data_IF_530247554006
#
_entry.id   IF_530247554006
#
_cell.length_a   1.000
_cell.length_b   1.000
_cell.length_c   1.000
_cell.angle_alpha   90.00
_cell.angle_beta   90.00
_cell.angle_gamma   90.00
#
_symmetry.space_group_name_H-M   'P 1'
#
loop_
_entity.id
_entity.type
_entity.pdbx_description
1 polymer ?
#
# COMPACT_ATOMS: atom_id res chain seq x y z
N UNK A 1 -35.13 22.16 46.17
CA UNK A 1 -36.49 23.03 45.83
C UNK A 1 -37.86 22.10 45.69
N UNK A 2 -38.39 21.81 46.88
CA UNK A 2 -39.46 20.89 46.87
C UNK A 2 -40.79 21.03 45.84
N UNK A 3 -40.78 20.46 44.70
CA UNK A 3 -42.71 20.69 44.24
C UNK A 3 -43.59 19.68 44.99
N UNK A 4 -44.22 19.96 45.45
CA UNK A 4 -45.60 19.78 45.83
C UNK A 4 -46.11 19.12 44.38
N UNK A 5 -46.49 17.83 44.14
CA UNK A 5 -47.37 17.18 43.19
C UNK A 5 -48.80 17.91 43.53
N UNK A 6 -49.44 18.75 42.48
CA UNK A 6 -50.72 18.60 43.02
C UNK A 6 -51.46 17.21 42.15
N UNK A 7 -52.32 16.52 42.62
CA UNK A 7 -53.12 15.08 41.70
C UNK A 7 -54.61 15.94 41.50
N UNK A 8 -54.53 15.98 39.94
CA UNK A 8 -55.98 16.22 39.84
C UNK A 8 -56.62 14.87 39.89
N UNK A 9 -57.87 14.76 39.78
CA UNK A 9 -58.83 13.44 39.86
C UNK A 9 -59.09 13.20 39.19
N UNK A 10 -58.35 11.99 38.28
CA UNK A 10 -59.37 11.59 37.31
C UNK A 10 -60.22 10.51 37.40
N UNK A 11 -61.64 10.76 37.16
CA UNK A 11 -62.63 9.90 37.29
C UNK A 11 -62.64 8.90 36.27
N UNK A 12 -62.66 7.49 36.83
CA UNK A 12 -62.67 6.33 35.62
C UNK A 12 -63.56 6.67 35.09
N UNK A 13 -63.72 5.95 33.27
CA UNK A 13 -64.53 6.11 32.53
C UNK A 13 -63.88 4.84 31.83
N UNK A 14 -64.88 3.38 31.97
CA UNK A 14 -64.22 2.26 31.24
C UNK A 14 -64.78 2.04 29.75
N UNK A 15 -64.34 1.76 28.56
CA UNK A 15 -65.01 1.76 27.49
C UNK A 15 -64.18 1.52 26.32
N UNK A 16 -64.60 0.02 26.11
CA UNK A 16 -64.16 -0.83 24.98
C UNK A 16 -62.82 -0.59 24.37
N UNK A 17 -62.45 -2.20 24.39
CA UNK A 17 -61.95 -1.79 22.89
C UNK A 17 -62.33 -1.80 21.94
N UNK A 18 -61.54 -1.78 20.49
CA UNK A 18 -61.72 -1.68 19.24
C UNK A 18 -60.81 -1.71 18.52
N UNK A 19 -60.21 -2.38 17.04
CA UNK A 19 -60.07 -2.53 16.00
C UNK A 19 -58.71 -2.50 16.30
N UNK A 20 -57.44 -3.34 15.73
CA UNK A 20 -56.09 -2.62 14.66
C UNK A 20 -56.59 -2.58 13.44
N UNK A 21 -55.52 -1.77 13.35
CA UNK A 21 -55.44 -1.38 11.70
C UNK A 21 -54.55 -2.54 11.35
N UNK A 22 -54.91 -3.04 9.60
CA UNK A 22 -53.98 -3.99 9.11
C UNK A 22 -52.79 -3.23 8.52
N UNK A 23 -51.79 -4.73 8.87
CA UNK A 23 -50.33 -4.60 8.01
C UNK A 23 -50.95 -5.05 6.77
N UNK A 24 -49.85 -4.09 5.79
CA UNK A 24 -49.77 -4.30 4.56
C UNK A 24 -48.52 -4.97 3.82
N UNK A 25 -48.66 -5.55 3.17
CA UNK A 25 -46.97 -6.26 3.27
C UNK A 25 -46.08 -5.86 2.03
N UNK A 26 -45.44 -4.86 2.60
CA UNK A 26 -44.44 -4.46 1.37
C UNK A 26 -43.52 -5.58 1.02
N UNK A 27 -43.29 -5.75 -0.19
CA UNK A 27 -42.32 -6.82 -0.44
C UNK A 27 -40.65 -6.32 -0.60
N UNK A 28 -39.99 -7.26 0.25
CA UNK A 28 -38.80 -6.57 0.00
C UNK A 28 -37.94 -7.21 -1.07
N UNK A 29 -37.34 -6.62 -1.84
CA UNK A 29 -37.03 -7.06 -3.31
C UNK A 29 -35.55 -6.75 -3.13
N UNK A 30 -34.35 -8.75 -3.05
CA UNK A 30 -33.42 -8.39 -2.86
C UNK A 30 -32.55 -8.30 -4.36
N UNK A 31 -31.72 -7.33 -3.95
CA UNK A 31 -31.16 -6.61 -4.71
C UNK A 31 -29.77 -7.54 -4.47
N UNK A 32 -29.74 -8.92 -5.55
CA UNK A 32 -28.37 -9.58 -5.49
C UNK A 32 -27.10 -8.66 -6.84
N UNK A 33 -26.40 -8.24 -6.00
CA UNK A 33 -25.26 -7.62 -6.50
C UNK A 33 -24.13 -8.74 -7.45
N UNK A 34 -24.19 -8.79 -8.41
CA UNK A 34 -23.61 -9.22 -9.22
C UNK A 34 -22.38 -8.53 -10.25
N UNK A 35 -21.33 -8.93 -9.40
CA UNK A 35 -19.88 -8.23 -10.36
C UNK A 35 -19.34 -9.11 -10.77
N UNK A 36 -19.88 -9.08 -11.98
CA UNK A 36 -19.14 -9.43 -13.32
C UNK A 36 -18.55 -8.81 -13.86
N UNK A 37 -16.76 -8.62 -13.93
CA UNK A 37 -15.91 -7.82 -14.90
C UNK A 37 -15.15 -8.91 -14.95
N UNK A 38 -14.83 -9.94 -16.39
CA UNK A 38 -14.11 -10.68 -16.77
C UNK A 38 -13.58 -9.67 -18.12
N UNK A 39 -11.92 -9.35 -18.21
CA UNK A 39 -11.61 -9.51 -19.35
C UNK A 39 -10.63 -10.83 -20.05
N UNK A 40 -9.75 -10.41 -20.92
CA UNK A 40 -10.11 -12.00 -21.62
C UNK A 40 -9.13 -12.71 -21.18
N UNK A 41 -9.12 -14.41 -21.32
CA UNK A 41 -8.05 -15.03 -21.46
C UNK A 41 -8.50 -15.98 -22.73
N UNK A 42 -7.69 -16.19 -23.75
CA UNK A 42 -8.30 -16.85 -24.68
C UNK A 42 -7.88 -18.27 -25.06
N UNK A 43 -9.35 -18.85 -24.59
CA UNK A 43 -9.03 -20.79 -25.68
C UNK A 43 -9.32 -21.39 -24.36
N UNK A 44 -10.10 -22.11 -23.85
CA UNK A 44 -10.76 -23.66 -23.09
C UNK A 44 -9.91 -24.42 -23.67
N UNK A 45 -8.92 -25.57 -23.08
CA UNK A 45 -10.39 -26.40 -22.41
C UNK A 45 -9.97 -28.06 -21.40
N UNK A 46 -10.52 -28.05 -20.43
CA UNK A 46 -11.14 -29.24 -19.22
C UNK A 46 -9.76 -29.51 -18.81
N UNK A 47 -10.11 -29.66 -17.36
CA UNK A 47 -11.06 -30.23 -16.49
C UNK A 47 -11.00 -31.13 -15.60
N UNK A 48 -12.06 -30.86 -14.29
CA UNK A 48 -11.98 -31.46 -13.07
C UNK A 48 -10.78 -32.00 -12.31
N UNK A 49 -10.93 -31.89 -10.75
CA UNK A 49 -10.38 -32.98 -10.10
C UNK A 49 -9.56 -33.22 -8.45
N UNK A 50 -10.37 -32.46 -7.54
CA UNK A 50 -10.01 -31.92 -6.21
C UNK A 50 -9.23 -33.40 -5.55
N UNK A 51 -8.40 -32.57 -4.49
CA UNK A 51 -7.99 -32.53 -3.07
C UNK A 51 -6.89 -33.39 -2.60
N UNK A 52 -5.91 -32.98 -1.26
CA UNK A 52 -5.45 -33.34 -0.67
C UNK A 52 -3.91 -34.17 -0.40
N UNK A 53 -3.01 -33.75 0.51
CA UNK A 53 -2.13 -34.57 1.36
C UNK A 53 -1.64 -35.63 0.78
N UNK A 54 0.33 -35.50 1.05
CA UNK A 54 0.97 -36.02 1.29
C UNK A 54 0.95 -37.34 2.44
N UNK A 55 1.45 -38.42 2.62
CA UNK A 55 2.64 -38.69 2.06
C UNK A 55 2.38 -40.56 1.80
N UNK A 56 3.78 -41.40 1.28
CA UNK A 56 4.78 -41.32 1.35
C UNK A 56 5.84 -42.06 0.42
N UNK A 57 6.62 -42.20 0.75
CA UNK A 57 7.98 -42.90 -0.29
C UNK A 57 8.36 -44.31 -0.24
N UNK A 58 8.54 -45.54 -1.12
CA UNK A 58 8.64 -46.48 -1.32
C UNK A 58 9.21 -46.51 -2.68
N UNK A 59 10.31 -48.17 -2.42
CA UNK A 59 11.06 -48.17 -3.81
C UNK A 59 10.61 -48.87 -4.88
N UNK A 60 11.02 -48.43 -6.71
CA UNK A 60 10.38 -49.16 -7.26
C UNK A 60 11.21 -49.45 -8.41
N UNK A 61 12.21 -50.52 -8.62
CA UNK A 61 13.31 -50.66 -9.52
C UNK A 61 12.92 -50.96 -10.89
N UNK A 62 13.18 -50.18 -11.72
CA UNK A 62 12.81 -49.92 -13.50
C UNK A 62 13.27 -49.31 -14.61
N UNK A 63 14.60 -50.24 -14.56
CA UNK A 63 15.19 -50.05 -16.06
C UNK A 63 15.21 -48.62 -17.04
N UNK A 64 16.01 -48.08 -16.55
CA UNK A 64 16.97 -46.84 -17.44
C UNK A 64 16.87 -47.58 -18.82
N UNK A 65 16.30 -46.85 -20.12
CA UNK A 65 15.63 -46.81 -21.12
C UNK A 65 17.25 -46.68 -22.15
N UNK A 66 17.80 -47.41 -23.12
CA UNK A 66 18.69 -47.55 -23.73
C UNK A 66 18.81 -46.12 -25.04
N UNK A 67 19.50 -45.42 -24.91
CA UNK A 67 19.64 -44.33 -26.25
C UNK A 67 21.02 -44.55 -26.58
N UNK A 68 21.36 -44.95 -27.53
CA UNK A 68 22.35 -45.00 -28.71
C UNK A 68 22.76 -43.93 -29.37
N UNK A 69 23.71 -42.67 -29.20
CA UNK A 69 23.85 -41.98 -31.14
C UNK A 69 25.64 -41.76 -30.06
N UNK A 70 26.37 -41.68 -31.47
CA UNK A 70 28.04 -41.84 -31.38
C UNK A 70 27.92 -40.36 -32.24
N UNK A 71 28.82 -39.51 -32.14
CA UNK A 71 29.53 -38.87 -32.73
C UNK A 71 31.27 -38.93 -32.25
N UNK A 72 31.99 -39.72 -33.08
CA UNK A 72 33.43 -39.96 -32.99
C UNK A 72 34.49 -38.71 -32.92
N UNK A 73 34.54 -38.47 -31.47
CA UNK A 73 35.73 -37.48 -31.24
C UNK A 73 37.50 -38.79 -31.74
N UNK A 74 38.15 -38.77 -32.26
CA UNK A 74 39.83 -39.38 -32.04
C UNK A 74 40.54 -38.78 -31.00
N UNK A 75 39.66 -39.37 -29.64
CA UNK A 75 41.02 -38.89 -28.29
C UNK A 75 41.92 -39.71 -28.98
N UNK A 76 42.93 -38.62 -29.36
CA UNK A 76 44.55 -38.47 -29.19
C UNK A 76 45.53 -39.39 -28.44
N UNK A 77 45.21 -40.59 -27.83
CA UNK A 77 45.77 -41.64 -26.84
C UNK A 77 47.26 -41.71 -27.16
N UNK A 78 48.25 -40.18 -26.81
CA UNK A 78 49.22 -40.54 -27.06
C UNK A 78 50.17 -42.11 -27.24
N UNK A 79 50.43 -43.10 -28.25
CA UNK A 79 51.39 -43.72 -27.73
C UNK A 79 52.75 -43.57 -27.13
N UNK A 80 53.35 -43.84 -25.88
CA UNK A 80 54.25 -43.68 -25.43
C UNK A 80 54.70 -45.09 -26.77
N UNK A 81 55.85 -44.00 -27.15
CA UNK A 81 56.57 -44.71 -28.59
C UNK A 81 56.87 -43.81 -29.67
N UNK A 82 56.10 -42.91 -29.97
CA UNK A 82 56.07 -41.98 -31.15
C UNK A 82 57.05 -40.70 -30.88
N UNK A 83 57.99 -40.15 -31.77
CA UNK A 83 58.99 -39.57 -31.25
C UNK A 83 58.73 -38.36 -30.69
N UNK A 84 59.46 -37.86 -29.71
CA UNK A 84 59.16 -36.09 -29.61
C UNK A 84 59.88 -35.66 -31.03
N UNK A 85 59.70 -35.22 -31.77
CA UNK A 85 60.55 -34.25 -32.53
C UNK A 85 61.32 -33.51 -31.37
N UNK A 86 62.68 -33.73 -31.45
CA UNK A 86 63.89 -33.55 -30.08
C UNK A 86 63.62 -31.93 -30.14
N UNK A 87 63.49 -30.89 -29.39
CA UNK A 87 63.25 -29.73 -29.38
C UNK A 87 64.88 -29.44 -29.30
N UNK A 88 65.65 -29.38 -30.65
CA UNK A 88 66.50 -28.88 -30.66
C UNK A 88 67.21 -27.69 -29.87
N UNK A 89 67.65 -27.51 -29.22
CA UNK A 89 68.13 -26.71 -28.23
C UNK A 89 68.73 -25.71 -29.23
N UNK A 90 68.85 -24.31 -29.04
CA UNK A 90 69.58 -23.29 -30.02
C UNK A 90 70.87 -23.63 -30.42
N UNK A 91 71.85 -24.16 -29.61
CA UNK A 91 72.92 -24.63 -29.18
C UNK A 91 72.91 -25.89 -30.37
N UNK A 92 72.34 -26.86 -30.19
CA UNK A 92 72.24 -28.28 -30.71
C UNK A 92 71.86 -28.08 -32.31
N UNK A 93 71.25 -26.63 -32.60
CA UNK A 93 71.03 -26.64 -34.00
C UNK A 93 71.93 -25.93 -34.63
N UNK A 94 72.29 -25.22 -33.90
CA UNK A 94 73.83 -24.14 -34.27
C UNK A 94 74.94 -25.06 -34.21
N UNK A 95 74.87 -26.24 -33.25
CA UNK A 95 76.60 -27.03 -33.80
C UNK A 95 76.25 -28.31 -35.04
N UNK A 96 74.43 -28.34 -35.07
CA UNK A 96 74.11 -29.14 -36.43
C UNK A 96 74.34 -28.58 -37.76
N UNK A 97 74.06 -27.39 -37.91
CA UNK A 97 74.11 -26.71 -38.91
C UNK A 97 75.67 -25.98 -39.06
N UNK A 98 76.76 -25.94 -37.91
CA UNK A 98 77.88 -26.16 -38.30
C UNK A 98 78.49 -27.69 -39.03
N UNK A 99 78.05 -28.63 -38.32
CA UNK A 99 78.38 -29.75 -38.86
C UNK A 99 78.07 -29.78 -40.54
N UNK A 100 76.86 -30.04 -40.80
CA UNK A 100 76.27 -29.99 -42.06
C UNK A 100 76.84 -28.65 -42.71
N UNK A 101 76.94 -28.01 -42.73
CA UNK A 101 77.92 -27.10 -43.25
C UNK A 101 79.61 -27.13 -43.65
N UNK A 102 80.07 -28.28 -42.29
CA UNK A 102 81.06 -29.26 -42.88
C UNK A 102 81.78 -30.22 -43.39
N UNK A 103 80.20 -30.66 -43.48
CA UNK A 103 80.09 -31.83 -44.41
C UNK A 103 79.80 -31.35 -46.17
N UNK A 104 78.79 -30.31 -46.73
CA UNK A 104 78.88 -29.75 -47.68
C UNK A 104 80.34 -29.84 -48.39
N UNK A 105 81.05 -29.43 -47.87
CA UNK A 105 82.53 -29.27 -48.23
C UNK A 105 82.41 -27.24 -48.08
N UNK A 106 83.79 -26.60 -48.37
CA UNK A 106 83.73 -25.21 -48.27
C UNK A 106 82.51 -24.33 -49.22
N UNK A 107 81.72 -23.98 -47.69
CA UNK A 107 80.99 -22.90 -48.36
C UNK A 107 82.00 -21.94 -48.48
N UNK A 108 82.40 -21.37 -49.86
CA UNK A 108 83.46 -20.67 -49.59
C UNK A 108 83.39 -18.90 -49.96
N UNK A 109 84.46 -17.77 -49.78
CA UNK A 109 83.78 -16.90 -49.31
C UNK A 109 83.15 -15.91 -50.18
N UNK A 110 83.05 -16.56 -51.41
CA UNK A 110 81.79 -16.21 -52.08
C UNK A 110 80.61 -16.57 -52.15
N UNK A 111 80.34 -17.18 -51.31
CA UNK A 111 78.56 -18.31 -51.10
C UNK A 111 78.42 -17.08 -49.61
N UNK A 112 79.42 -17.45 -48.64
CA UNK A 112 78.75 -16.28 -47.65
C UNK A 112 78.91 -14.65 -47.54
N UNK A 113 79.59 -14.12 -48.94
CA UNK A 113 79.43 -13.16 -49.46
C UNK A 113 78.16 -13.34 -50.10
N UNK A 114 77.89 -13.93 -50.93
CA UNK A 114 76.63 -13.72 -52.03
C UNK A 114 75.52 -13.49 -50.60
N UNK A 115 75.65 -14.46 -49.51
CA UNK A 115 74.72 -13.70 -48.29
C UNK A 115 74.84 -12.76 -47.57
N UNK A 116 75.68 -12.08 -47.24
CA UNK A 116 76.55 -10.59 -46.63
C UNK A 116 75.82 -9.54 -47.70
N UNK A 117 75.98 -9.82 -49.46
CA UNK A 117 75.98 -8.86 -50.49
C UNK A 117 73.83 -8.97 -49.95
N UNK A 118 73.12 -9.54 -49.56
CA UNK A 118 71.69 -9.53 -48.98
C UNK A 118 71.40 -8.13 -49.30
N UNK A 119 71.39 -7.13 -49.62
CA UNK A 119 71.82 -6.43 -49.82
C UNK A 119 71.40 -4.95 -48.76
N UNK A 120 72.66 -3.83 -48.57
CA UNK A 120 71.88 -3.17 -47.06
C UNK A 120 70.72 -2.38 -47.09
N UNK A 121 70.33 -2.38 -48.30
CA UNK A 121 68.96 -1.62 -48.42
C UNK A 121 67.45 -2.94 -47.90
N UNK A 122 67.89 -4.08 -48.07
CA UNK A 122 67.15 -5.06 -47.11
C UNK A 122 67.50 -5.17 -45.97
N UNK A 123 68.63 -5.42 -45.21
CA UNK A 123 69.06 -4.90 -43.76
C UNK A 123 68.35 -3.87 -43.17
N UNK A 124 68.38 -2.50 -43.87
CA UNK A 124 67.79 -1.03 -43.39
C UNK A 124 66.38 -1.21 -43.28
N UNK A 125 65.71 -2.13 -44.56
CA UNK A 125 64.30 -2.12 -44.56
C UNK A 125 63.30 -3.16 -43.23
N UNK A 126 64.68 -4.05 -42.58
CA UNK A 126 64.21 -4.98 -41.67
C UNK A 126 64.09 -3.88 -40.50
N UNK A 127 65.66 -3.45 -40.05
CA UNK A 127 65.64 -2.20 -38.91
C UNK A 127 64.27 -0.95 -39.09
N UNK A 128 64.18 -0.61 -40.25
CA UNK A 128 62.95 0.34 -40.33
C UNK A 128 61.52 -0.45 -39.93
N UNK A 129 61.40 -1.55 -40.18
CA UNK A 129 60.31 -2.47 -39.74
C UNK A 129 60.56 -2.77 -38.06
N UNK A 130 61.54 -3.33 -37.68
CA UNK A 130 61.62 -3.72 -36.09
C UNK A 130 61.33 -1.97 -35.40
N UNK A 131 61.47 -0.70 -35.96
CA UNK A 131 61.52 0.45 -35.37
C UNK A 131 59.33 0.67 -35.12
N UNK A 132 59.56 0.55 -36.24
CA UNK A 132 57.90 0.39 -36.73
C UNK A 132 56.99 -0.64 -35.73
N UNK A 133 57.64 -1.89 -35.60
CA UNK A 133 56.94 -2.64 -34.29
C UNK A 133 57.42 -2.47 -33.18
N UNK A 134 58.17 -1.79 -32.79
CA UNK A 134 59.05 -1.84 -31.59
C UNK A 134 58.11 -0.10 -31.16
N UNK A 135 57.43 0.69 -31.58
CA UNK A 135 57.09 2.07 -31.50
C UNK A 135 55.13 0.96 -31.21
N UNK A 136 54.70 0.73 -32.10
CA UNK A 136 53.58 -0.11 -31.56
C UNK A 136 53.08 -1.12 -30.45
N UNK A 137 54.23 -1.88 -30.49
CA UNK A 137 54.20 -2.51 -29.25
C UNK A 137 54.16 -1.34 -27.57
N UNK A 138 55.00 -0.14 -28.08
CA UNK A 138 55.11 0.73 -26.89
C UNK A 138 53.42 1.17 -26.99
N UNK A 139 53.01 1.42 -28.28
CA UNK A 139 51.28 2.08 -28.11
C UNK A 139 50.65 1.20 -27.21
N UNK A 140 50.37 -0.25 -27.78
CA UNK A 140 49.87 -1.72 -27.41
C UNK A 140 50.09 -1.46 -25.83
N UNK A 141 51.05 -1.55 -25.03
CA UNK A 141 51.43 -1.54 -23.80
C UNK A 141 50.94 -0.58 -23.15
N UNK A 142 51.14 0.93 -23.94
CA UNK A 142 50.31 2.56 -23.19
C UNK A 142 48.70 2.26 -23.37
N UNK A 143 47.71 1.46 -24.42
CA UNK A 143 46.45 1.34 -24.64
C UNK A 143 46.33 0.06 -23.60
N UNK A 144 47.10 -0.88 -22.67
CA UNK A 144 47.20 -1.68 -21.79
C UNK A 144 46.61 -1.27 -20.62
N UNK A 145 47.71 -0.42 -20.19
CA UNK A 145 47.68 0.40 -19.20
C UNK A 145 46.41 1.45 -18.72
N UNK A 146 46.16 2.26 -19.96
CA UNK A 146 45.10 2.57 -19.75
C UNK A 146 43.34 2.25 -19.30
N UNK A 147 43.69 0.80 -20.39
CA UNK A 147 42.64 -0.31 -19.82
C UNK A 147 41.93 -0.43 -18.62
N UNK A 148 43.82 -0.63 -17.94
CA UNK A 148 43.67 -1.62 -16.84
C UNK A 148 43.38 -0.35 -15.47
N UNK A 149 43.60 1.15 -15.91
CA UNK A 149 43.30 2.61 -15.04
C UNK A 149 41.57 2.55 -14.64
N UNK A 150 41.05 2.56 -16.20
CA UNK A 150 39.85 2.53 -16.49
C UNK A 150 39.01 1.55 -16.44
N UNK A 151 39.25 0.18 -16.18
CA UNK A 151 38.87 -0.82 -15.36
C UNK A 151 38.65 -0.76 -13.84
N UNK A 152 39.49 -0.25 -13.33
CA UNK A 152 39.84 0.09 -12.02
C UNK A 152 39.09 0.88 -11.03
N UNK A 153 38.79 2.20 -11.87
CA UNK A 153 38.11 3.20 -11.87
C UNK A 153 36.46 2.66 -11.92
N UNK A 154 36.25 2.05 -12.98
CA UNK A 154 34.73 1.55 -13.25
C UNK A 154 34.38 0.80 -12.07
N UNK A 155 35.57 -0.05 -11.25
CA UNK A 155 35.25 -0.61 -10.19
C UNK A 155 34.97 0.06 -9.08
N UNK A 156 36.04 0.69 -9.39
CA UNK A 156 35.65 1.70 -7.72
C UNK A 156 33.91 2.41 -8.18
N UNK A 157 33.78 2.95 -8.73
CA UNK A 157 33.02 3.76 -9.25
C UNK A 157 31.39 2.41 -8.47
N UNK A 158 31.78 1.18 -9.15
CA UNK A 158 30.49 -0.12 -8.91
C UNK A 158 30.68 -0.42 -7.46
N UNK A 159 31.76 -0.66 -6.66
CA UNK A 159 32.05 -0.22 -4.93
C UNK A 159 31.03 0.32 -4.52
N UNK A 160 31.35 1.92 -4.99
CA UNK A 160 30.18 3.22 -4.25
C UNK A 160 29.05 2.74 -4.55
N UNK A 161 28.58 2.43 -5.99
CA UNK A 161 27.27 2.31 -5.89
C UNK A 161 26.61 1.81 -5.45
N UNK A 162 27.55 0.40 -5.08
CA UNK A 162 26.81 -1.04 -4.17
C UNK A 162 26.68 -0.59 -3.12
N UNK A 163 27.23 0.23 -2.36
CA UNK A 163 27.56 0.43 -1.17
C UNK A 163 26.13 1.60 -0.64
N UNK A 164 25.93 2.35 -1.44
CA UNK A 164 24.86 3.71 -1.44
C UNK A 164 23.58 2.60 -1.73
N UNK A 165 23.35 1.59 -2.37
CA UNK A 165 22.11 0.89 -2.65
C UNK A 165 21.94 -0.32 -1.27
N UNK A 166 23.07 -0.64 -0.61
CA UNK A 166 22.87 -0.71 0.65
C UNK A 166 22.61 0.03 1.72
N UNK A 167 23.30 1.22 1.82
CA UNK A 167 22.43 1.84 2.84
C UNK A 167 21.10 2.61 2.52
N UNK A 168 20.92 2.83 0.83
CA UNK A 168 19.47 3.45 0.93
C UNK A 168 18.11 2.05 0.88
N UNK A 169 18.99 0.53 0.93
CA UNK A 169 17.87 -0.36 1.41
C UNK A 169 17.29 -0.31 3.30
N UNK A 170 18.75 -0.36 3.52
CA UNK A 170 18.91 -0.06 5.65
C UNK A 170 17.84 1.70 5.71
N UNK A 171 17.99 2.80 5.21
CA UNK A 171 17.39 3.67 5.46
C UNK A 171 15.39 3.51 4.85
N UNK A 172 15.41 2.80 4.21
CA UNK A 172 14.26 2.49 3.70
C UNK A 172 13.37 1.41 4.58
N UNK A 173 14.09 1.00 5.00
CA UNK A 173 13.70 -0.34 5.98
C UNK A 173 13.26 0.30 7.43
N UNK A 174 14.39 1.09 7.66
CA UNK A 174 13.73 2.08 9.38
C UNK A 174 12.45 2.48 9.12
N UNK A 175 12.36 3.17 7.70
CA UNK A 175 11.57 4.22 7.28
C UNK A 175 9.90 3.23 6.72
N UNK A 176 10.02 2.17 6.51
CA UNK A 176 9.14 1.34 6.65
C UNK A 176 8.19 1.14 7.93
N UNK A 177 9.25 0.56 9.01
CA UNK A 177 9.25 0.53 9.78
C UNK A 177 8.42 2.11 10.83
N UNK A 178 9.29 3.32 10.97
CA UNK A 178 8.49 4.59 11.17
C UNK A 178 7.35 5.12 11.15
N UNK A 179 6.96 4.37 9.78
CA UNK A 179 5.43 4.52 9.06
C UNK A 179 4.60 3.39 9.49
N UNK A 180 5.01 2.53 9.78
CA UNK A 180 3.97 1.50 10.24
C UNK A 180 3.65 1.62 11.73
N UNK A 181 5.08 2.54 12.36
CA UNK A 181 4.23 2.88 14.14
C UNK A 181 3.35 4.07 14.04
N UNK A 182 3.95 4.71 13.22
CA UNK A 182 3.36 6.26 12.70
C UNK A 182 1.55 5.72 12.30
N UNK A 183 1.45 5.05 11.36
CA UNK A 183 0.39 4.37 11.33
C UNK A 183 -0.57 3.63 12.28
N UNK A 184 -0.48 3.35 13.04
CA UNK A 184 -0.78 2.33 14.31
C UNK A 184 -1.42 3.08 15.19
N UNK A 185 -0.27 4.26 15.46
CA UNK A 185 -0.47 5.12 16.39
C UNK A 185 -1.62 6.63 16.35
N UNK A 186 -1.21 6.70 14.78
CA UNK A 186 -2.51 7.17 14.37
C UNK A 186 -4.23 6.69 14.28
N UNK A 187 -3.64 5.28 14.14
CA UNK A 187 -5.10 4.21 14.07
C UNK A 187 -5.61 4.34 15.47
N UNK A 188 -4.89 4.25 16.31
CA UNK A 188 -5.31 4.07 17.90
C UNK A 188 -6.00 5.24 18.16
N UNK A 189 -5.35 6.48 17.90
CA UNK A 189 -6.01 7.75 18.44
C UNK A 189 -6.83 7.97 17.63
N UNK A 190 -7.44 7.82 16.50
CA UNK A 190 -8.58 8.01 15.55
C UNK A 190 -9.54 6.91 16.32
N UNK A 191 -9.18 5.53 17.16
CA UNK A 191 -10.20 5.02 17.55
C UNK A 191 -11.06 5.57 19.03
N UNK A 192 -9.72 6.06 19.61
CA UNK A 192 -9.70 6.63 21.00
C UNK A 192 -10.47 8.21 21.21
N UNK A 193 -10.35 8.89 20.02
CA UNK A 193 -10.90 10.37 20.42
C UNK A 193 -12.49 10.59 20.34
N UNK A 194 -13.33 9.17 19.49
CA UNK A 194 -14.93 9.43 20.09
C UNK A 194 -15.11 9.31 21.38
N UNK A 195 -14.35 8.40 21.95
CA UNK A 195 -14.12 8.24 23.91
C UNK A 195 -13.62 8.97 24.14
N UNK A 196 -12.41 10.00 24.06
CA UNK A 196 -12.30 11.20 24.85
C UNK A 196 -13.19 12.48 24.63
N UNK A 197 -13.89 12.47 23.34
CA UNK A 197 -14.80 13.33 23.17
C UNK A 197 -16.33 13.13 24.05
N UNK A 198 -16.97 12.36 24.43
CA UNK A 198 -17.53 11.72 25.03
C UNK A 198 -17.50 11.75 26.41
N UNK A 199 -16.19 11.63 27.29
CA UNK A 199 -15.99 11.65 28.10
C UNK A 199 -16.04 13.25 28.56
N UNK A 200 -14.99 14.25 27.71
CA UNK A 200 -15.08 15.52 27.70
C UNK A 200 -16.12 16.35 28.05
N UNK A 201 -17.68 15.56 27.22
CA UNK A 201 -18.51 16.24 27.08
C UNK A 201 -19.16 16.44 29.02
N UNK A 202 -19.30 14.80 29.15
CA UNK A 202 -19.80 14.14 30.64
C UNK A 202 -19.09 15.01 31.61
N UNK A 203 -18.09 15.62 31.04
CA UNK A 203 -17.33 15.97 32.63
C UNK A 203 -17.74 17.59 32.64
N UNK A 204 -18.10 18.21 31.02
CA UNK A 204 -18.45 19.32 30.92
C UNK A 204 -20.01 19.50 30.55
N UNK A 205 -21.07 19.16 31.08
CA UNK A 205 -22.12 19.15 30.66
C UNK A 205 -22.90 20.46 31.11
N UNK A 206 -22.64 21.32 32.04
CA UNK A 206 -23.15 22.53 32.54
C UNK A 206 -22.54 23.95 31.42
N UNK A 207 -20.83 23.43 31.10
CA UNK A 207 -20.90 24.56 30.67
C UNK A 207 -21.24 24.02 28.96
N UNK A 208 -20.80 23.10 28.24
CA UNK A 208 -21.39 22.83 27.12
C UNK A 208 -23.22 23.12 26.99
N UNK A 209 -24.16 22.86 27.96
CA UNK A 209 -25.34 23.23 27.57
C UNK A 209 -25.46 25.10 27.69
N UNK A 210 -24.57 25.57 28.96
CA UNK A 210 -24.68 26.95 28.67
C UNK A 210 -23.96 27.98 27.09
N UNK A 211 -23.00 26.83 26.76
CA UNK A 211 -22.62 27.02 25.85
C UNK A 211 -23.80 27.06 24.37
N UNK A 212 -24.48 26.23 24.19
CA UNK A 212 -25.61 25.78 23.15
C UNK A 212 -26.21 26.91 23.90
N UNK A 213 -27.01 27.02 24.75
CA UNK A 213 -28.44 28.24 25.07
C UNK A 213 -27.67 29.55 25.39
N UNK A 214 -27.04 29.76 24.85
CA UNK A 214 -25.85 31.46 25.28
C UNK A 214 -26.36 32.54 24.02
N UNK A 215 -27.44 31.88 23.30
CA UNK A 215 -28.59 32.70 22.27
C UNK A 215 -29.48 32.04 21.58
N UNK A 216 -30.52 32.40 21.13
CA UNK A 216 -31.76 32.32 20.32
C UNK A 216 -31.26 31.14 19.30
N UNK A 217 -30.55 31.52 17.97
CA UNK A 217 -29.62 31.36 17.39
C UNK A 217 -29.00 30.18 17.75
N UNK A 218 -28.09 29.83 18.64
CA UNK A 218 -27.29 28.72 18.99
C UNK A 218 -28.37 27.87 20.12
N UNK A 219 -29.15 28.51 20.26
CA UNK A 219 -30.53 26.98 21.22
C UNK A 219 -30.90 26.29 20.46
N UNK A 220 -31.81 26.98 19.05
CA UNK A 220 -31.90 26.57 17.85
C UNK A 220 -31.15 25.31 16.91
N UNK A 221 -30.02 25.99 16.70
CA UNK A 221 -29.04 24.63 16.54
C UNK A 221 -29.19 23.37 17.22
N UNK A 222 -28.90 23.67 18.63
CA UNK A 222 -28.33 22.36 19.54
C UNK A 222 -30.17 21.92 19.38
N UNK A 223 -31.42 22.26 19.34
CA UNK A 223 -31.91 21.77 19.45
C UNK A 223 -32.36 20.94 18.15
N UNK A 224 -32.17 21.45 16.48
CA UNK A 224 -31.86 21.14 15.04
C UNK A 224 -30.86 19.74 15.43
N UNK A 225 -29.58 19.68 16.18
CA UNK A 225 -29.53 18.82 16.48
C UNK A 225 -29.62 17.75 17.31
N UNK A 226 -29.87 17.68 18.77
CA UNK A 226 -30.79 16.52 19.17
C UNK A 226 -31.79 16.15 18.78
N UNK A 227 -32.95 16.82 17.86
CA UNK A 227 -33.95 16.34 17.26
C UNK A 227 -33.79 15.69 15.82
N UNK A 228 -32.86 15.07 15.55
CA UNK A 228 -31.94 13.81 15.01
C UNK A 228 -31.95 12.53 15.83
N UNK A 229 -31.71 12.90 16.88
CA UNK A 229 -31.98 11.45 17.79
C UNK A 229 -33.63 11.51 18.27
N UNK A 230 -33.85 10.02 18.59
CA UNK A 230 -34.92 9.64 18.78
C UNK A 230 -35.51 10.49 20.41
N UNK A 231 -34.45 10.03 21.47
CA UNK A 231 -34.49 10.81 22.57
C UNK A 231 -35.21 12.17 23.00
N UNK A 232 -34.15 12.78 21.73
CA UNK A 232 -33.85 14.61 21.45
C UNK A 232 -35.18 14.63 20.47
N UNK A 233 -36.16 14.32 20.24
CA UNK A 233 -37.37 14.35 19.51
C UNK A 233 -38.27 14.16 20.25
N UNK A 234 -38.31 13.00 21.46
CA UNK A 234 -39.17 12.92 22.38
C UNK A 234 -39.14 13.72 23.47
N UNK A 235 -37.65 14.34 23.35
CA UNK A 235 -37.44 15.30 25.29
C UNK A 235 -38.28 16.67 24.06
N UNK A 236 -37.87 17.12 23.09
CA UNK A 236 -38.22 18.53 22.23
C UNK A 236 -39.81 18.06 22.14
N UNK A 237 -40.54 17.25 22.10
CA UNK A 237 -41.64 16.97 21.77
C UNK A 237 -42.78 17.28 22.92
N UNK A 238 -42.24 16.64 24.29
CA UNK A 238 -42.75 16.73 25.37
C UNK A 238 -42.59 18.22 25.86
N UNK A 239 -41.52 19.12 25.41
CA UNK A 239 -41.60 20.46 25.59
C UNK A 239 -42.42 21.42 24.86
N UNK A 240 -42.75 21.25 23.71
CA UNK A 240 -43.20 21.73 22.75
C UNK A 240 -44.74 21.51 23.22
N UNK A 241 -45.01 20.05 23.42
CA UNK A 241 -46.32 19.77 23.92
C UNK A 241 -47.02 19.86 25.01
N UNK A 242 -46.60 20.31 26.17
CA UNK A 242 -46.58 21.01 26.82
C UNK A 242 -46.69 22.86 27.46
N UNK A 243 -45.89 23.24 26.63
CA UNK A 243 -46.44 24.95 26.29
C UNK A 243 -47.44 25.01 25.24
N UNK A 244 -48.06 23.76 24.49
CA UNK A 244 -48.98 23.77 23.83
C UNK A 244 -50.50 23.28 25.05
N UNK A 245 -50.06 22.35 25.80
CA UNK A 245 -51.42 21.91 26.69
C UNK A 245 -51.65 23.07 28.06
N UNK A 246 -50.63 23.24 28.36
CA UNK A 246 -50.85 24.92 29.08
C UNK A 246 -51.37 26.07 28.95
N UNK A 247 -51.45 25.82 27.63
CA UNK A 247 -52.06 26.99 26.95
C UNK A 247 -53.50 26.63 26.48
N UNK A 248 -54.45 25.25 26.81
CA UNK A 248 -55.76 25.16 26.51
C UNK A 248 -56.90 25.57 26.64
N UNK A 249 -57.32 25.84 25.29
CA UNK A 249 -58.91 27.05 25.98
C UNK A 249 -59.58 26.74 27.73
N UNK A 250 -59.71 25.29 27.26
CA UNK A 250 -60.64 24.91 28.62
C UNK A 250 -59.30 25.52 30.27
N UNK A 251 -58.40 25.35 30.23
CA UNK A 251 -57.66 25.70 30.98
C UNK A 251 -57.70 27.48 31.33
N UNK A 252 -57.58 28.26 30.34
CA UNK A 252 -57.61 29.45 30.08
C UNK A 252 -58.92 29.93 30.85
N UNK A 253 -59.89 29.37 30.01
CA UNK A 253 -61.16 29.31 30.72
C UNK A 253 -61.45 28.94 32.13
N UNK A 254 -61.04 28.19 32.79
CA UNK A 254 -61.16 27.92 34.25
C UNK A 254 -60.40 28.37 34.85
N UNK A 255 -59.02 29.32 34.48
CA UNK A 255 -58.33 30.23 35.17
C UNK A 255 -59.00 31.43 35.39
N UNK A 256 -59.58 32.03 34.08
CA UNK A 256 -60.53 33.22 34.10
C UNK A 256 -61.56 33.22 34.75
N UNK A 257 -62.74 31.87 34.99
CA UNK A 257 -63.56 32.19 35.88
C UNK A 257 -63.30 32.19 37.23
N UNK A 258 -62.20 31.22 37.62
CA UNK A 258 -62.04 31.28 39.43
C UNK A 258 -61.64 32.66 39.69
N UNK A 259 -60.77 33.59 38.40
CA UNK A 259 -60.73 35.23 39.02
C UNK A 259 -61.50 35.98 38.90
N UNK A 260 -62.31 35.71 37.83
CA UNK A 260 -64.14 36.13 38.48
C UNK A 260 -65.19 35.55 39.19
N UNK A 261 -64.94 34.83 39.50
CA UNK A 261 -65.21 34.38 41.10
C UNK A 261 -65.31 35.03 42.27
N UNK A 262 -63.93 35.47 42.12
CA UNK A 262 -63.13 36.01 43.39
C UNK A 262 -62.66 37.52 43.19
N UNK A 263 -62.79 38.36 42.30
CA UNK A 263 -62.68 39.53 42.02
C UNK A 263 -63.89 40.05 41.15
N UNK A 264 -64.98 41.18 41.41
CA UNK A 264 -66.06 41.10 41.07
C UNK A 264 -65.18 41.92 39.93
N UNK A 265 -64.43 42.99 40.06
CA UNK A 265 -63.73 43.96 38.73
C UNK A 265 -62.29 43.29 37.97
N UNK A 266 -62.47 41.94 38.00
CA UNK A 266 -61.41 41.23 36.69
C UNK A 266 -61.28 41.46 35.52
N UNK A 267 -60.37 42.12 35.11
CA UNK A 267 -59.70 42.19 34.20
C UNK A 267 -59.05 41.17 33.45
N UNK A 268 -58.74 40.57 32.68
CA UNK A 268 -57.49 39.74 31.88
C UNK A 268 -56.52 40.51 31.71
N UNK A 269 -56.37 41.74 30.82
CA UNK A 269 -55.48 42.68 30.57
C UNK A 269 -54.62 42.95 31.70
N UNK A 270 -55.63 43.48 32.50
CA UNK A 270 -54.82 44.16 34.13
C UNK A 270 -54.01 43.06 34.85
N UNK A 271 -54.31 41.80 34.69
CA UNK A 271 -53.51 40.47 35.46
C UNK A 271 -52.34 39.94 34.34
N UNK A 272 -52.46 40.55 33.14
CA UNK A 272 -51.48 40.03 31.88
C UNK A 272 -51.56 38.57 31.51
N UNK A 273 -52.69 38.34 31.93
CA UNK A 273 -53.27 37.21 31.20
C UNK A 273 -53.24 36.66 29.87
N UNK A 274 -52.77 35.82 29.31
CA UNK A 274 -53.10 35.58 28.05
C UNK A 274 -55.17 35.29 27.85
N UNK A 275 -55.44 36.20 26.75
CA UNK A 275 -56.25 36.13 26.22
C UNK A 275 -57.07 34.94 25.70
N UNK A 276 -58.58 34.15 25.82
CA UNK A 276 -58.89 32.99 25.82
C UNK A 276 -59.57 33.05 24.20
N UNK A 277 -58.60 31.68 23.92
CA UNK A 277 -59.24 31.87 22.12
C UNK A 277 -60.66 31.34 21.54
N UNK A 278 -61.05 31.55 20.26
CA UNK A 278 -62.16 31.40 20.12
C UNK A 278 -62.55 29.78 19.72
N UNK A 279 -61.57 29.45 19.28
CA UNK A 279 -61.33 27.70 18.97
C UNK A 279 -60.42 27.22 19.85
N UNK A 280 -60.44 26.00 20.39
CA UNK A 280 -59.14 24.71 20.51
C UNK A 280 -58.46 24.92 19.74
N UNK A 281 -56.92 25.12 20.53
CA UNK A 281 -55.84 25.77 19.39
C UNK A 281 -55.24 23.89 19.23
N UNK A 282 -55.04 23.91 17.61
CA UNK A 282 -54.49 23.11 17.03
C UNK A 282 -53.29 22.33 17.93
N UNK A 283 -52.80 21.23 17.98
CA UNK A 283 -51.16 20.67 18.50
C UNK A 283 -50.20 20.91 17.53
N UNK A 284 -49.36 22.03 17.80
CA UNK A 284 -47.94 22.14 17.02
C UNK A 284 -47.62 20.61 16.01
N UNK A 285 -47.45 19.87 16.92
CA UNK A 285 -46.94 18.37 16.27
C UNK A 285 -48.32 17.49 16.71
N UNK A 286 -48.26 16.58 15.98
CA UNK A 286 -49.07 15.08 16.60
C UNK A 286 -48.97 14.68 18.15
N UNK A 287 -50.12 14.34 18.27
CA UNK A 287 -49.87 13.73 19.76
C UNK A 287 -50.36 12.35 20.12
N UNK A 288 -49.39 11.44 20.19
CA UNK A 288 -49.88 10.12 20.45
C UNK A 288 -50.33 9.61 21.81
#
# INVERSE_FOLDING_TARGET
MNFRAFNIPMKKTGGSSSAAPRTVPVQQEPVEINSEEETPPTGRTGQAGRTTVNPPLDKGKGKVRTKHAATTHPSAKRRRGESVPATWSLEELWVKMGRKLKEMGEVGPETLEKLAEDSPSRSLQLEEKLKRLEAHNRELQDLTARQLDEMANLSAVAGRANAEVLQLKEENSLQMGEVSHLKEEAWVKEQELPGRARQWIEENLVEAARVLTSSEERTMEGFKLLYREEQGKEMITQIGSYGFMSGQKRDREATHAIFADRDPDFNAESYGLAPIPDEEPAPPFPLE
#
